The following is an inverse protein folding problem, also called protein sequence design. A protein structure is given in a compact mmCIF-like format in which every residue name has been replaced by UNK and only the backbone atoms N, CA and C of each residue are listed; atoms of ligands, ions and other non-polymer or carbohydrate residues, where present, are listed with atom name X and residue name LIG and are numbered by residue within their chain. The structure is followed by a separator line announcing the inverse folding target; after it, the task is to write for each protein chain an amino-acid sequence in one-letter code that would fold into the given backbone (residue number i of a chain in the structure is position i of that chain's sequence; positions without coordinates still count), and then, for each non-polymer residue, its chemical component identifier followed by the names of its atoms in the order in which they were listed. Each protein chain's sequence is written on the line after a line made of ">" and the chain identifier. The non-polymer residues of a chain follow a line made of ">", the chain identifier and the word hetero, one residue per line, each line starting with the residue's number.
data_IF_213962706022
#
_entry.id   IF_213962706022
#
_cell.length_a   1.000
_cell.length_b   1.000
_cell.length_c   1.000
_cell.angle_alpha   90.00
_cell.angle_beta   90.00
_cell.angle_gamma   90.00
#
_symmetry.space_group_name_H-M   'P 1'
#
loop_
_entity.id
_entity.type
_entity.pdbx_description
1 polymer ?
#
# COMPACT_ATOMS: atom_id res chain seq x y z
N UNK A 1 -13.87 18.80 -0.66
CA UNK A 1 -12.82 18.45 -1.44
C UNK A 1 -13.62 17.82 -2.54
N UNK A 2 -12.14 17.49 -3.65
CA UNK A 2 -12.34 16.21 -4.48
C UNK A 2 -12.77 15.44 -3.58
N UNK A 3 -12.13 14.69 -2.59
CA UNK A 3 -12.10 13.10 -2.08
C UNK A 3 -13.16 13.06 -1.14
N UNK A 4 -13.93 14.22 -0.84
CA UNK A 4 -15.37 14.45 -0.21
C UNK A 4 -16.79 14.43 -1.18
N UNK A 5 -16.25 14.48 -2.39
CA UNK A 5 -17.08 14.14 -3.49
C UNK A 5 -17.34 13.64 -4.11
N UNK A 6 -16.12 12.62 -4.48
CA UNK A 6 -15.91 11.63 -4.81
C UNK A 6 -15.51 10.17 -4.15
N UNK A 7 -15.78 10.13 -3.01
CA UNK A 7 -15.72 9.01 -2.43
C UNK A 7 -16.12 7.48 -2.98
N UNK A 8 -15.19 6.18 -2.65
CA UNK A 8 -16.07 5.09 -3.14
C UNK A 8 -17.15 4.83 -2.54
N UNK A 9 -18.00 4.45 -3.59
CA UNK A 9 -19.18 4.28 -2.94
C UNK A 9 -19.11 2.23 -2.49
N UNK A 10 -18.52 2.43 -1.83
CA UNK A 10 -17.84 0.72 -1.28
C UNK A 10 -17.00 0.97 -0.04
N UNK A 11 -16.34 0.01 0.58
CA UNK A 11 -16.43 -0.38 2.04
C UNK A 11 -14.65 -0.41 1.76
N UNK A 12 -14.04 0.37 3.31
CA UNK A 12 -12.29 0.83 3.39
C UNK A 12 -12.33 -0.78 3.58
N UNK A 13 -11.08 -1.51 3.67
CA UNK A 13 -10.54 -2.64 4.10
C UNK A 13 -10.94 -2.91 5.45
N UNK A 14 -10.50 -1.55 6.12
CA UNK A 14 -10.89 -1.97 7.76
C UNK A 14 -12.65 -2.34 8.20
N UNK A 15 -13.33 -1.44 7.69
CA UNK A 15 -14.97 -1.34 7.46
C UNK A 15 -14.96 -3.04 7.06
N UNK A 16 -14.64 -3.41 5.60
CA UNK A 16 -14.77 -4.68 4.80
C UNK A 16 -14.68 -5.89 6.11
N UNK A 17 -13.15 -5.61 7.10
CA UNK A 17 -12.91 -6.69 7.80
C UNK A 17 -13.81 -6.70 9.30
N UNK A 18 -14.18 -5.62 9.89
CA UNK A 18 -15.18 -5.53 10.73
C UNK A 18 -16.33 -5.86 10.08
N UNK A 19 -16.78 -6.11 9.70
CA UNK A 19 -17.70 -6.71 8.93
C UNK A 19 -17.87 -8.00 8.65
N UNK A 20 -16.81 -8.69 8.24
CA UNK A 20 -16.73 -10.10 8.16
C UNK A 20 -16.44 -10.56 9.43
N UNK A 21 -16.08 -9.75 9.99
CA UNK A 21 -15.95 -10.48 11.94
C UNK A 21 -17.04 -10.14 12.62
N UNK A 22 -18.07 -9.47 12.21
CA UNK A 22 -19.32 -8.89 12.87
C UNK A 22 -20.19 -9.85 12.23
N UNK A 23 -20.07 -10.63 11.16
CA UNK A 23 -21.10 -11.34 10.16
C UNK A 23 -21.91 -10.22 9.90
N UNK A 24 -21.57 -8.94 9.38
CA UNK A 24 -22.44 -7.88 9.43
C UNK A 24 -22.77 -8.08 7.49
N UNK A 25 -23.74 -7.61 7.11
CA UNK A 25 -24.06 -7.43 5.26
C UNK A 25 -23.15 -6.34 4.96
N UNK A 26 -22.16 -6.92 3.81
CA UNK A 26 -21.46 -5.96 2.87
C UNK A 26 -22.42 -4.78 2.04
N UNK A 27 -22.04 -3.57 1.44
CA UNK A 27 -23.05 -2.67 0.90
C UNK A 27 -21.74 -2.17 0.14
N UNK A 28 -22.51 -1.75 -1.45
CA UNK A 28 -21.68 -1.41 -2.31
C UNK A 28 -20.40 -1.93 -2.54
N UNK A 29 -18.97 -1.32 -3.48
CA UNK A 29 -17.86 -1.95 -3.88
C UNK A 29 -17.17 -2.91 -2.66
N UNK A 30 -16.65 -3.68 -2.77
CA UNK A 30 -15.67 -4.64 -1.94
C UNK A 30 -13.85 -4.20 -2.44
N UNK A 31 -12.97 -3.92 -1.17
CA UNK A 31 -11.84 -3.50 -1.25
C UNK A 31 -10.86 -4.71 -2.25
N UNK A 32 -11.47 -6.07 -1.98
CA UNK A 32 -11.18 -7.09 -2.59
C UNK A 32 -11.19 -7.14 -4.05
N UNK A 33 -12.35 -6.86 -4.25
CA UNK A 33 -12.88 -7.14 -5.81
C UNK A 33 -12.74 -6.31 -6.67
N UNK A 34 -12.37 -4.47 -6.23
CA UNK A 34 -11.74 -3.52 -6.67
C UNK A 34 -10.09 -3.83 -7.11
N UNK A 35 -9.38 -4.36 -6.02
CA UNK A 35 -7.87 -5.13 -6.56
C UNK A 35 -7.67 -6.03 -7.31
N UNK A 36 -8.70 -7.09 -7.31
CA UNK A 36 -8.79 -8.00 -8.80
C UNK A 36 -9.03 -7.29 -9.69
N UNK A 37 -10.41 -6.66 -9.88
CA UNK A 37 -10.29 -5.95 -11.40
C UNK A 37 -9.17 -4.97 -11.70
N UNK A 38 -8.73 -4.65 -10.94
CA UNK A 38 -7.69 -3.73 -11.30
C UNK A 38 -6.38 -4.98 -11.89
N UNK A 39 -6.03 -5.98 -11.69
CA UNK A 39 -5.28 -6.66 -12.17
C UNK A 39 -6.11 -7.22 -13.10
N UNK A 40 -7.02 -7.47 -13.15
CA UNK A 40 -7.78 -8.18 -14.59
C UNK A 40 -7.54 -6.89 -15.80
N UNK A 41 -7.76 -5.84 -15.58
CA UNK A 41 -7.45 -4.36 -16.38
C UNK A 41 -5.85 -3.99 -16.70
N UNK A 42 -4.98 -4.41 -15.50
CA UNK A 42 -3.71 -4.66 -16.10
C UNK A 42 -3.17 -5.24 -16.89
N UNK A 43 -3.52 -6.69 -17.13
CA UNK A 43 -3.50 -7.94 -17.57
C UNK A 43 -3.29 -7.39 -19.66
N UNK A 44 -5.21 -7.23 -19.30
CA UNK A 44 -5.75 -7.01 -20.37
C UNK A 44 -4.97 -5.82 -21.39
N UNK A 45 -4.33 -4.38 -20.63
CA UNK A 45 -3.72 -3.53 -21.48
C UNK A 45 -2.54 -3.89 -21.84
N UNK A 46 -1.70 -4.59 -20.76
CA UNK A 46 -0.55 -5.46 -21.07
C UNK A 46 -0.65 -6.54 -22.48
N UNK A 47 -1.66 -7.02 -22.54
CA UNK A 47 -1.75 -8.05 -23.65
C UNK A 47 -2.26 -7.39 -24.84
N UNK A 48 -2.97 -5.88 -24.71
CA UNK A 48 -3.59 -5.31 -25.65
C UNK A 48 -2.26 -4.27 -26.62
N UNK A 49 -1.82 -4.22 -25.30
CA UNK A 49 -0.26 -2.90 -26.17
C UNK A 49 0.37 -3.87 -26.72
N UNK A 50 1.08 -4.82 -26.21
CA UNK A 50 2.17 -5.76 -26.94
C UNK A 50 1.53 -6.37 -27.97
N UNK A 51 0.35 -6.47 -28.53
CA UNK A 51 -0.43 -6.85 -29.47
C UNK A 51 -0.38 -6.21 -30.59
N UNK A 52 -0.31 -4.82 -30.19
CA UNK A 52 -0.27 -3.50 -31.13
C UNK A 52 0.96 -3.17 -31.80
N UNK A 53 2.19 -3.63 -30.81
CA UNK A 53 3.37 -3.19 -31.25
C UNK A 53 4.14 -3.87 -32.65
N UNK A 54 3.18 -4.63 -33.11
CA UNK A 54 3.47 -5.36 -34.50
C UNK A 54 3.22 -4.71 -35.55
N UNK A 55 2.26 -3.57 -35.34
CA UNK A 55 1.11 -2.69 -36.13
C UNK A 55 1.86 -1.59 -36.41
N UNK A 56 2.46 -0.93 -35.39
CA UNK A 56 2.61 0.87 -35.46
C UNK A 56 3.96 0.95 -36.39
N UNK A 57 3.69 1.98 -37.49
CA UNK A 57 4.18 2.44 -38.18
C UNK A 57 4.40 3.90 -38.06
N UNK A 58 4.48 4.36 -37.70
CA UNK A 58 5.09 5.98 -37.01
C UNK A 58 4.58 6.05 -35.17
N UNK A 59 5.50 6.87 -35.49
CA UNK A 59 5.76 7.86 -33.74
C UNK A 59 5.81 6.64 -32.53
N UNK A 60 6.91 5.78 -33.49
CA UNK A 60 7.51 4.16 -32.50
C UNK A 60 7.95 4.97 -30.79
N UNK A 61 8.45 5.84 -30.48
CA UNK A 61 9.17 5.95 -29.16
C UNK A 61 8.20 6.56 -28.31
N UNK A 62 7.02 7.33 -28.72
CA UNK A 62 5.62 7.43 -28.33
C UNK A 62 5.06 6.09 -27.84
N UNK A 63 5.39 5.52 -28.78
CA UNK A 63 4.55 4.24 -28.42
C UNK A 63 5.12 3.33 -27.38
N UNK A 64 6.02 2.98 -27.46
CA UNK A 64 7.66 2.27 -26.38
C UNK A 64 7.28 3.18 -25.01
N UNK A 65 6.80 4.55 -25.26
CA UNK A 65 6.90 5.00 -23.97
C UNK A 65 5.37 4.36 -23.37
N UNK A 66 4.22 4.65 -24.01
CA UNK A 66 2.89 3.99 -23.90
C UNK A 66 3.11 2.46 -23.57
N UNK A 67 3.65 2.09 -24.41
CA UNK A 67 3.75 0.38 -23.81
C UNK A 67 4.51 -0.06 -22.15
N UNK A 68 5.69 0.96 -22.18
CA UNK A 68 5.73 0.51 -20.96
C UNK A 68 5.30 1.26 -19.37
N UNK A 69 4.29 2.13 -19.61
CA UNK A 69 3.49 2.86 -19.28
C UNK A 69 2.90 1.62 -18.65
N UNK A 70 1.91 0.83 -19.11
CA UNK A 70 1.04 -0.16 -19.19
C UNK A 70 1.83 -1.71 -18.27
N UNK A 71 3.14 -1.53 -18.90
CA UNK A 71 3.74 -2.41 -18.12
C UNK A 71 3.87 -2.02 -16.43
N UNK A 72 3.90 -0.80 -16.48
CA UNK A 72 3.89 -0.09 -15.43
C UNK A 72 3.23 -0.30 -14.44
N UNK A 73 1.96 -0.08 -14.63
CA UNK A 73 0.66 0.13 -14.12
C UNK A 73 0.24 -1.59 -13.92
N UNK A 74 0.23 -2.56 -14.69
CA UNK A 74 0.48 -3.95 -14.04
C UNK A 74 1.22 -4.43 -13.64
N UNK A 75 2.36 -4.12 -13.12
CA UNK A 75 3.65 -3.84 -11.95
C UNK A 75 3.29 -3.34 -10.69
N UNK A 76 2.45 -2.19 -10.99
CA UNK A 76 2.19 -1.63 -9.62
C UNK A 76 0.41 -2.05 -8.77
N UNK A 77 0.01 -2.44 -10.17
CA UNK A 77 -1.28 -3.03 -9.77
C UNK A 77 -1.18 -4.69 -8.68
N UNK A 78 0.06 -5.37 -9.40
CA UNK A 78 0.31 -6.69 -8.45
C UNK A 78 0.59 -6.15 -7.07
N UNK A 79 1.94 -5.09 -6.95
CA UNK A 79 2.32 -5.09 -5.79
C UNK A 79 1.46 -4.43 -4.91
N UNK A 80 0.46 -3.71 -4.74
CA UNK A 80 -0.76 -3.31 -4.61
C UNK A 80 -2.00 -4.02 -4.13
N UNK A 81 -2.26 -4.97 -5.05
CA UNK A 81 -2.81 -5.97 -4.55
C UNK A 81 -2.52 -6.81 -3.64
N UNK A 82 -1.24 -7.24 -3.51
CA UNK A 82 -0.64 -8.30 -2.89
C UNK A 82 -0.65 -7.72 -1.66
N UNK A 83 0.05 -6.08 -1.36
CA UNK A 83 -0.27 -5.98 -0.23
C UNK A 83 -1.72 -5.60 0.55
N UNK A 84 -2.78 -5.04 -0.42
CA UNK A 84 -4.04 -5.07 0.55
C UNK A 84 -4.32 -6.60 1.06
N UNK A 85 -3.91 -7.64 0.35
CA UNK A 85 -4.49 -8.97 0.91
C UNK A 85 -3.62 -9.27 2.32
N UNK A 86 -2.06 -8.81 2.22
CA UNK A 86 -1.55 -8.74 3.59
C UNK A 86 -2.20 -8.11 4.69
N UNK A 87 -2.62 -6.75 4.41
CA UNK A 87 -3.05 -5.78 5.27
C UNK A 87 -4.22 -6.43 5.58
N UNK A 88 -5.22 -7.36 4.42
CA UNK A 88 -6.44 -8.10 5.39
C UNK A 88 -6.17 -8.95 6.44
N UNK A 89 -4.87 -9.86 6.14
CA UNK A 89 -4.45 -10.61 7.26
C UNK A 89 -4.35 -9.98 8.36
N UNK A 90 -3.43 -8.55 8.31
CA UNK A 90 -3.31 -8.06 9.74
C UNK A 90 -4.33 -7.60 10.33
N UNK A 91 -5.13 -7.19 9.88
CA UNK A 91 -6.57 -6.76 10.00
C UNK A 91 -7.10 -7.84 10.96
N UNK A 92 -7.52 -9.30 10.19
CA UNK A 92 -8.05 -10.52 10.82
C UNK A 92 -7.26 -11.23 12.30
N UNK A 93 -5.95 -10.53 11.73
CA UNK A 93 -5.08 -10.58 13.05
C UNK A 93 -5.64 -9.60 14.70
N UNK A 94 -5.60 -8.51 13.96
CA UNK A 94 -6.74 -7.71 15.32
C UNK A 94 -7.79 -7.48 15.77
N UNK A 95 -8.66 -8.67 15.17
CA UNK A 95 -9.55 -9.12 15.42
C UNK A 95 -9.60 -10.98 16.35
N UNK A 96 -9.04 -11.77 15.36
CA UNK A 96 -9.12 -12.80 15.85
C UNK A 96 -7.70 -13.12 16.52
N UNK A 97 -6.61 -12.61 16.93
CA UNK A 97 -5.46 -12.89 17.48
C UNK A 97 -4.77 -14.14 17.14
N UNK A 98 -5.18 -14.33 15.92
CA UNK A 98 -4.30 -15.91 15.50
C UNK A 98 -3.29 -15.58 14.54
N UNK A 99 -2.04 -15.93 15.14
CA UNK A 99 -0.52 -15.52 14.54
C UNK A 99 -0.42 -16.27 13.52
N UNK A 100 -0.77 -17.13 12.90
CA UNK A 100 -1.59 -17.99 11.40
C UNK A 100 -1.50 -16.23 10.31
N UNK A 101 -2.43 -15.71 10.47
CA UNK A 101 -3.05 -14.94 9.57
C UNK A 101 -1.62 -13.76 9.23
N UNK A 102 -0.92 -13.75 10.41
CA UNK A 102 0.12 -12.30 10.16
C UNK A 102 1.81 -13.51 9.51
N UNK A 103 1.79 -14.66 9.80
CA UNK A 103 2.80 -15.77 8.85
C UNK A 103 2.39 -15.82 7.49
N UNK A 104 1.14 -16.08 7.10
CA UNK A 104 0.51 -15.62 5.92
C UNK A 104 0.74 -14.45 5.33
N UNK A 105 0.72 -13.46 5.94
CA UNK A 105 0.74 -12.03 5.45
C UNK A 105 2.34 -12.06 4.51
N UNK A 106 2.98 -12.49 4.51
CA UNK A 106 4.62 -12.87 4.92
C UNK A 106 4.95 -12.73 3.25
N UNK A 107 4.70 -14.06 2.99
CA UNK A 107 5.00 -14.32 1.82
C UNK A 107 3.83 -13.64 0.52
N UNK A 108 2.70 -12.92 1.03
CA UNK A 108 1.97 -11.85 0.29
C UNK A 108 2.81 -10.57 0.04
N UNK A 109 3.77 -10.26 0.86
CA UNK A 109 4.17 -8.98 1.33
C UNK A 109 5.79 -9.06 0.26
N UNK A 110 6.73 -10.65 0.41
CA UNK A 110 7.76 -10.74 0.16
C UNK A 110 7.34 -10.59 -1.93
N UNK A 111 6.01 -11.48 -2.35
CA UNK A 111 5.80 -11.26 -3.59
C UNK A 111 5.10 -9.93 -4.34
N UNK A 112 4.81 -9.01 -3.48
CA UNK A 112 4.39 -7.79 -3.44
C UNK A 112 5.80 -6.65 -3.76
N UNK A 113 6.83 -7.19 -3.00
CA UNK A 113 7.78 -6.47 -3.07
C UNK A 113 8.86 -7.17 -4.24
N UNK A 114 8.48 -8.21 -4.70
CA UNK A 114 8.97 -8.66 -6.49
C UNK A 114 8.35 -7.98 -7.58
N UNK A 115 7.05 -7.53 -7.37
CA UNK A 115 6.48 -6.71 -8.55
C UNK A 115 6.68 -5.14 -8.26
N UNK A 116 7.50 -4.41 -7.21
CA UNK A 116 7.42 -3.00 -7.05
C UNK A 116 8.74 -3.21 -7.54
N UNK A 117 9.89 -4.30 -7.57
CA UNK A 117 11.35 -4.13 -7.93
C UNK A 117 10.88 -4.18 -9.28
N UNK A 118 10.49 -4.81 -9.90
CA UNK A 118 10.33 -5.14 -11.36
C UNK A 118 9.47 -3.17 -11.68
N UNK A 119 8.47 -2.77 -11.28
CA UNK A 119 8.23 -1.32 -11.12
C UNK A 119 9.74 -0.30 -11.52
N UNK A 120 10.41 -0.46 -10.28
CA UNK A 120 11.95 0.06 -10.26
C UNK A 120 12.51 -0.25 -11.73
N UNK A 121 12.60 -1.09 -11.79
CA UNK A 121 13.51 -1.35 -13.25
C UNK A 121 12.83 -1.15 -14.52
N UNK A 122 11.27 -0.99 -14.94
CA UNK A 122 10.99 -0.28 -15.49
C UNK A 122 10.77 1.22 -15.67
N UNK A 123 11.15 1.89 -14.12
CA UNK A 123 10.63 3.33 -13.83
C UNK A 123 12.09 4.42 -13.82
N UNK A 124 13.09 3.01 -13.69
CA UNK A 124 14.56 4.00 -13.44
C UNK A 124 15.27 5.15 -14.37
N UNK A 125 14.86 4.84 -15.58
CA UNK A 125 15.31 5.41 -17.13
C UNK A 125 13.83 6.23 -17.13
N UNK A 126 13.21 6.58 -16.80
CA UNK A 126 11.85 6.92 -17.68
C UNK A 126 11.02 8.30 -17.14
N UNK A 127 11.12 7.98 -15.42
CA UNK A 127 9.97 8.64 -14.58
C UNK A 127 11.16 9.29 -13.73
N UNK A 128 11.28 10.41 -13.20
CA UNK A 128 11.98 11.51 -11.92
C UNK A 128 11.17 11.27 -11.03
N UNK A 129 9.87 10.69 -10.53
CA UNK A 129 9.61 10.25 -9.32
C UNK A 129 8.18 9.67 -9.15
N UNK A 130 8.07 9.62 -8.18
CA UNK A 130 6.76 8.30 -7.74
C UNK A 130 5.63 9.29 -8.12
N UNK A 131 5.25 10.31 -7.90
CA UNK A 131 4.55 11.02 -7.36
C UNK A 131 3.66 11.68 -8.43
N UNK A 132 2.26 12.21 -8.47
CA UNK A 132 2.13 12.83 -9.08
C UNK A 132 2.49 14.39 -9.43
N UNK A 133 1.96 15.28 -10.14
CA UNK A 133 1.89 16.36 -10.10
C UNK A 133 1.20 16.99 -9.01
N UNK A 134 -0.20 16.37 -8.78
CA UNK A 134 -1.39 16.74 -7.80
C UNK A 134 -0.93 16.41 -6.37
N UNK A 135 0.29 15.10 -6.53
CA UNK A 135 1.04 14.97 -5.12
C UNK A 135 1.96 16.47 -4.96
N UNK A 136 2.67 16.48 -6.01
CA UNK A 136 3.58 17.38 -5.56
C UNK A 136 3.12 19.16 -5.07
N UNK A 137 2.24 19.35 -5.69
CA UNK A 137 1.43 20.77 -5.24
C UNK A 137 0.91 20.46 -3.98
N UNK A 138 0.11 19.34 -3.57
CA UNK A 138 -0.04 19.33 -2.16
C UNK A 138 1.03 18.66 -1.39
N UNK A 139 2.19 18.97 -1.59
CA UNK A 139 3.28 18.43 -0.46
C UNK A 139 3.49 17.50 -0.34
N UNK A 140 2.58 16.49 -0.31
CA UNK A 140 2.64 15.13 0.85
C UNK A 140 4.09 14.15 -0.08
N UNK A 141 4.77 14.34 0.98
CA UNK A 141 6.01 13.60 1.19
C UNK A 141 5.94 11.97 0.97
N UNK A 142 6.26 11.36 -0.29
CA UNK A 142 6.23 10.01 -0.31
C UNK A 142 7.25 9.29 0.12
N UNK A 143 7.79 8.60 1.07
CA UNK A 143 8.38 7.61 1.33
C UNK A 143 9.45 8.60 2.38
N UNK A 144 8.77 9.31 3.53
CA UNK A 144 9.79 10.37 4.72
C UNK A 144 9.13 11.36 4.67
N UNK A 145 9.86 11.85 6.11
CA UNK A 145 9.86 13.44 6.39
C UNK A 145 10.71 14.60 5.92
N UNK A 146 11.35 14.30 5.24
CA UNK A 146 12.50 15.06 4.92
C UNK A 146 12.23 16.06 3.50
N UNK A 147 10.69 16.23 3.21
CA UNK A 147 9.88 16.65 1.98
C UNK A 147 10.10 16.46 0.83
N UNK A 148 11.16 15.77 0.41
CA UNK A 148 11.87 15.38 -0.94
C UNK A 148 11.00 14.77 -1.28
N UNK A 149 10.71 14.69 -2.49
CA UNK A 149 10.22 13.92 -4.21
C UNK A 149 10.86 12.33 -3.78
N UNK A 150 10.69 11.59 -4.23
CA UNK A 150 11.23 10.25 -3.87
C UNK A 150 10.96 9.09 -5.53
N UNK A 151 12.16 8.98 -5.72
CA UNK A 151 11.85 8.18 -7.28
C UNK A 151 11.10 6.45 -6.83
N UNK A 152 10.74 5.81 -7.17
CA UNK A 152 10.40 4.11 -7.09
C UNK A 152 11.87 3.56 -6.82
N UNK A 153 12.46 3.79 -7.26
CA UNK A 153 13.94 2.82 -6.43
C UNK A 153 14.49 3.44 -5.25
N UNK A 154 14.21 4.49 -4.78
CA UNK A 154 14.03 5.34 -3.23
C UNK A 154 13.38 4.93 -2.38
N UNK A 155 11.87 4.82 -3.04
CA UNK A 155 10.94 4.14 -2.10
C UNK A 155 11.28 2.47 -1.84
N UNK A 156 11.49 1.90 -2.51
CA UNK A 156 12.58 0.75 -2.39
C UNK A 156 12.84 0.17 -1.08
N UNK A 157 14.03 0.70 -1.19
CA UNK A 157 14.13 0.91 0.24
C UNK A 157 13.20 0.68 1.48
N UNK A 158 12.39 1.43 0.95
CA UNK A 158 11.31 1.62 2.38
C UNK A 158 10.87 0.50 2.52
N UNK A 159 10.29 -0.12 1.88
CA UNK A 159 9.18 -1.27 1.32
C UNK A 159 10.23 -2.70 1.85
N UNK A 160 11.63 -2.28 1.64
CA UNK A 160 12.16 -3.55 2.14
C UNK A 160 12.29 -3.87 4.02
N UNK A 161 12.53 -2.43 4.33
CA UNK A 161 12.46 -2.18 5.34
C UNK A 161 11.46 -2.49 6.01
N UNK A 162 9.94 -2.45 5.84
CA UNK A 162 9.21 -2.47 6.06
C UNK A 162 9.08 -4.11 6.39
N UNK A 163 9.01 -5.02 5.02
CA UNK A 163 8.86 -6.08 5.51
C UNK A 163 10.32 -7.01 6.61
N UNK A 164 11.13 -6.42 6.63
CA UNK A 164 12.44 -6.59 7.52
C UNK A 164 11.71 -6.59 8.84
N UNK A 165 11.08 -5.37 9.38
CA UNK A 165 10.41 -4.71 10.42
C UNK A 165 9.42 -5.79 10.74
N UNK A 166 8.46 -5.93 9.67
CA UNK A 166 7.36 -7.15 10.12
C UNK A 166 8.12 -8.81 10.52
N UNK A 167 8.93 -9.01 10.17
CA UNK A 167 9.16 -10.23 10.22
C UNK A 167 9.76 -10.47 11.58
N UNK A 168 10.60 -9.25 11.87
CA UNK A 168 11.06 -9.02 13.31
C UNK A 168 10.33 -9.35 14.60
N UNK A 169 9.12 -8.22 14.04
CA UNK A 169 8.16 -7.94 14.94
C UNK A 169 7.23 -9.20 15.49
N UNK A 170 6.73 -10.07 14.13
CA UNK A 170 6.40 -11.35 14.37
C UNK A 170 7.28 -12.14 15.49
N UNK A 171 8.65 -12.51 14.82
CA UNK A 171 9.67 -13.27 15.50
C UNK A 171 9.39 -12.82 17.06
N UNK A 172 8.98 -11.62 17.64
CA UNK A 172 9.32 -11.34 18.93
C UNK A 172 8.01 -11.45 19.47
N UNK A 173 6.66 -11.18 19.00
CA UNK A 173 5.54 -11.23 19.27
C UNK A 173 4.84 -13.41 19.60
N UNK A 174 6.04 -14.01 18.66
CA UNK A 174 6.04 -15.73 19.34
C UNK A 174 6.58 -15.83 20.23
N UNK A 175 7.97 -15.33 20.67
CA UNK A 175 8.66 -15.59 21.73
C UNK A 175 7.73 -14.94 22.88
N UNK A 176 7.03 -13.96 23.00
CA UNK A 176 6.09 -13.83 24.12
C UNK A 176 5.05 -14.42 24.36
N UNK A 177 4.40 -15.00 23.10
CA UNK A 177 3.59 -15.84 23.35
C UNK A 177 3.61 -17.27 23.99
N UNK A 178 5.18 -17.49 23.56
CA UNK A 178 5.77 -18.31 24.33
C UNK A 178 6.44 -18.73 25.58
N UNK A 179 5.66 -17.35 26.48
CA UNK A 179 5.81 -17.19 28.01
C UNK A 179 7.53 -16.74 28.01
N UNK A 180 8.38 -16.08 27.31
CA UNK A 180 9.53 -15.81 27.39
C UNK A 180 9.58 -14.05 27.14
N UNK A 181 9.92 -13.74 28.16
CA UNK A 181 10.64 -12.56 28.83
C UNK A 181 11.12 -11.24 27.16
N UNK A 182 10.30 -10.60 26.42
CA UNK A 182 10.62 -9.62 25.80
C UNK A 182 10.40 -7.97 26.52
N UNK A 183 11.90 -7.94 26.40
CA UNK A 183 12.12 -6.71 26.71
C UNK A 183 12.14 -5.58 25.54
N UNK A 184 11.97 -5.66 24.48
CA UNK A 184 11.49 -4.80 23.58
C UNK A 184 9.52 -4.27 23.50
N UNK A 185 9.37 -3.66 22.75
CA UNK A 185 7.72 -2.99 22.35
C UNK A 185 7.60 -4.12 21.28
N UNK A 186 6.72 -4.57 21.06
CA UNK A 186 6.34 -5.07 19.63
C UNK A 186 5.60 -4.47 18.95
N UNK A 187 5.85 -3.67 17.98
CA UNK A 187 4.98 -3.18 17.26
C UNK A 187 4.79 -3.85 15.62
N UNK A 188 3.49 -4.25 15.89
CA UNK A 188 2.44 -5.41 14.63
C UNK A 188 2.12 -4.65 13.85
N UNK A 189 2.86 -3.27 13.35
CA UNK A 189 2.42 -2.43 11.78
C UNK A 189 2.88 -2.59 10.88
N UNK A 190 2.14 -3.05 9.42
CA UNK A 190 2.70 -3.28 8.41
C UNK A 190 2.87 -2.01 8.17
N UNK A 191 3.03 -0.92 8.45
CA UNK A 191 3.69 0.52 8.69
C UNK A 191 3.98 0.87 10.14
N UNK A 192 4.71 1.26 10.50
CA UNK A 192 4.93 1.54 11.30
C UNK A 192 5.68 3.23 11.18
N UNK A 193 5.21 3.83 11.47
CA UNK A 193 5.09 5.54 11.39
C UNK A 193 6.28 5.76 11.91
N UNK A 194 7.41 6.75 11.21
CA UNK A 194 8.89 6.93 12.53
C UNK A 194 8.48 8.21 13.02
N UNK A 195 7.49 9.03 12.90
CA UNK A 195 6.90 10.55 12.77
C UNK A 195 5.50 10.83 12.53
N UNK A 196 4.70 10.60 13.58
CA UNK A 196 3.36 11.38 13.13
C UNK A 196 3.04 12.60 13.40
N UNK A 197 3.60 13.38 12.48
CA UNK A 197 3.02 14.51 11.98
C UNK A 197 1.92 14.58 11.70
N UNK A 198 0.79 14.49 12.26
CA UNK A 198 -0.95 14.84 11.56
C UNK A 198 -0.53 16.10 10.80
N UNK A 199 -0.31 15.87 9.61
CA UNK A 199 -0.19 16.84 8.72
C UNK A 199 -2.11 16.98 8.48
N UNK A 200 -2.60 17.82 9.45
CA UNK A 200 -4.35 18.12 8.84
C UNK A 200 -4.04 19.49 8.24
N UNK A 201 -4.38 19.21 7.03
CA UNK A 201 -4.87 20.82 5.80
C UNK A 201 -5.84 21.46 6.56
N UNK A 202 -6.59 21.16 8.04
CA UNK A 202 -7.24 21.96 8.24
C UNK A 202 -6.81 22.01 9.92
N UNK A 203 -7.10 23.84 10.47
CA UNK A 203 -6.29 23.68 12.23
C UNK A 203 -7.00 23.50 12.81
N UNK A 204 -7.96 22.48 12.52
CA UNK A 204 -9.45 21.49 13.88
C UNK A 204 -10.27 20.53 13.93
N UNK A 205 -10.00 19.67 13.59
CA UNK A 205 -10.22 18.49 13.18
C UNK A 205 -11.27 17.85 14.58
N UNK A 206 -12.83 17.67 14.12
CA UNK A 206 -13.82 17.28 14.73
C UNK A 206 -13.70 15.84 14.45
N UNK A 207 -13.44 14.86 15.99
CA UNK A 207 -13.18 13.61 16.38
C UNK A 207 -14.68 12.56 15.20
N UNK A 208 -15.23 13.18 14.55
CA UNK A 208 -16.55 12.60 14.34
C UNK A 208 -16.53 12.73 12.22
N UNK A 209 -15.29 13.65 11.86
CA UNK A 209 -15.49 13.67 10.42
C UNK A 209 -14.29 12.93 10.33
N UNK A 210 -14.55 11.67 9.12
CA UNK A 210 -13.86 10.66 8.80
C UNK A 210 -12.53 11.47 8.05
N UNK A 211 -11.32 11.58 8.79
CA UNK A 211 -10.23 11.85 8.56
C UNK A 211 -9.48 10.52 7.31
N UNK A 212 -8.66 10.92 6.58
CA UNK A 212 -7.71 9.94 6.30
C UNK A 212 -6.35 10.41 6.68
N UNK A 213 -6.09 9.86 7.41
CA UNK A 213 -4.93 10.59 8.45
C UNK A 213 -3.75 9.26 7.34
N UNK A 214 -2.98 9.98 6.56
CA UNK A 214 -1.61 9.26 6.02
C UNK A 214 -1.05 9.84 7.34
N UNK A 215 -0.44 8.57 8.31
CA UNK A 215 0.55 8.64 8.85
C UNK A 215 2.29 7.92 8.89
N UNK A 216 2.74 8.91 8.72
CA UNK A 216 3.93 8.79 8.54
C UNK A 216 4.26 8.97 10.41
N UNK A 217 4.97 7.93 11.11
CA UNK A 217 5.53 7.70 12.33
C UNK A 217 6.92 7.29 12.54
N UNK A 218 8.04 7.63 12.91
CA UNK A 218 8.81 7.62 13.47
C UNK A 218 8.78 6.63 14.96
N UNK A 219 8.94 5.46 15.44
CA UNK A 219 8.74 5.48 16.74
C UNK A 219 7.40 5.34 17.77
N UNK A 220 7.20 4.60 19.11
CA UNK A 220 6.08 4.65 19.61
C UNK A 220 5.10 5.38 19.20
N UNK A 221 3.31 4.72 19.19
CA UNK A 221 2.24 4.92 18.77
C UNK A 221 2.09 5.26 20.30
N UNK A 222 1.94 5.57 20.70
CA UNK A 222 0.93 5.52 22.41
C UNK A 222 -0.74 5.75 21.95
N UNK A 223 -1.19 5.21 22.29
CA UNK A 223 -2.57 4.87 21.76
C UNK A 223 -2.96 6.22 22.22
N UNK A 224 -3.62 6.90 21.21
CA UNK A 224 -4.71 8.19 21.65
C UNK A 224 -5.72 7.73 21.83
N UNK A 225 -6.80 7.44 23.04
CA UNK A 225 -7.86 7.31 23.61
C UNK A 225 -9.05 8.39 22.75
#
# INVERSE_FOLDING_TARGET
>A
GFYESCGPEGEKLIEYVEKEWKKQPHIGEMPLDIVAQVIEHGDKAVAAIDKAAGSVSSNKDEFARLQNDMHCYREFAYAFNLKVKAAKLVLDYQWGKEIKNLEEAIPLMEQSLEHYRKLVELTDEHYLYANSMQTAQRRIPIGGDDGKNKTWKELLVHYEKELENFKANLALLKEKQNGNAVTETIEIAAWTPANVKLISNYPTVKVDEGISLFVDVPGKIEAVA
#
